data_IF_564374066541
#
_entry.id   IF_564374066541
#
_cell.length_a   1.000
_cell.length_b   1.000
_cell.length_c   1.000
_cell.angle_alpha   90.00
_cell.angle_beta   90.00
_cell.angle_gamma   90.00
#
_symmetry.space_group_name_H-M   'P 1'
#
loop_
_entity.id
_entity.type
_entity.pdbx_description
1 polymer ?
#
# COMPACT_ATOMS: atom_id res chain seq x y z
N UNK A 1 -18.13 -12.20 3.93
CA UNK A 1 -18.37 -11.19 3.20
C UNK A 1 -17.30 -10.37 3.68
N UNK A 2 -16.05 -10.32 2.45
CA UNK A 2 -14.90 -9.44 2.86
C UNK A 2 -14.40 -8.54 1.55
N UNK A 3 -14.42 -7.20 1.40
CA UNK A 3 -14.37 -6.34 0.35
C UNK A 3 -12.51 -6.96 0.41
N UNK A 4 -12.19 -6.24 -1.48
CA UNK A 4 -10.73 -6.52 -1.55
C UNK A 4 -10.29 -5.14 -1.86
N UNK A 5 -9.07 -5.00 -0.80
CA UNK A 5 -8.23 -3.52 -0.16
C UNK A 5 -7.06 -3.93 -1.52
N UNK A 6 -7.30 -2.40 -2.16
CA UNK A 6 -6.20 -2.51 -3.35
C UNK A 6 -5.18 -1.23 -3.11
N UNK A 7 -3.94 -1.02 -2.35
CA UNK A 7 -3.04 -0.37 -1.93
C UNK A 7 -1.78 -0.40 -3.17
N UNK A 8 -2.20 1.12 -3.51
CA UNK A 8 -0.81 1.69 -4.78
C UNK A 8 0.10 2.50 -4.20
N UNK A 9 1.31 1.70 -4.35
CA UNK A 9 2.62 3.19 -3.82
C UNK A 9 3.29 3.21 -5.52
N UNK A 10 3.05 4.62 -5.66
CA UNK A 10 3.87 5.17 -7.12
C UNK A 10 4.89 5.63 -6.80
N UNK A 11 6.06 5.90 -7.61
CA UNK A 11 7.35 6.14 -7.13
C UNK A 11 7.57 6.85 -8.74
N UNK A 12 7.24 8.66 -8.30
CA UNK A 12 7.63 9.13 -10.02
C UNK A 12 9.06 10.18 -9.73
N UNK A 13 9.50 10.24 -10.64
CA UNK A 13 10.36 11.22 -10.67
C UNK A 13 11.94 11.01 -10.76
N UNK A 14 11.81 9.46 -9.81
CA UNK A 14 13.13 8.96 -9.62
C UNK A 14 14.22 8.83 -10.20
N UNK A 15 15.62 8.87 -9.99
CA UNK A 15 16.29 8.91 -11.21
C UNK A 15 16.71 7.71 -12.13
N UNK A 16 16.49 6.09 -11.16
CA UNK A 16 16.60 5.10 -11.20
C UNK A 16 15.03 4.74 -10.87
N UNK A 17 14.43 3.50 -11.51
CA UNK A 17 13.74 2.62 -11.04
C UNK A 17 14.25 1.99 -9.44
N UNK A 18 13.15 1.81 -8.43
CA UNK A 18 13.55 1.07 -7.33
C UNK A 18 14.01 -0.08 -7.20
N UNK A 19 15.26 -0.56 -7.40
CA UNK A 19 15.71 -2.17 -7.15
C UNK A 19 14.60 -2.90 -6.46
N UNK A 20 14.59 -2.38 -5.07
CA UNK A 20 13.01 -3.22 -4.24
C UNK A 20 11.99 -2.07 -4.01
N UNK A 21 10.63 -2.76 -3.98
CA UNK A 21 9.66 -2.61 -2.79
C UNK A 21 9.80 -2.74 -1.49
N UNK A 22 9.59 -2.47 -0.57
CA UNK A 22 9.27 -3.38 0.75
C UNK A 22 7.62 -2.56 1.05
N UNK A 23 6.76 -3.50 1.66
CA UNK A 23 5.68 -3.17 2.75
C UNK A 23 5.51 -3.19 3.56
N UNK A 24 5.31 -2.35 4.50
CA UNK A 24 5.23 -2.93 6.18
C UNK A 24 3.53 -2.53 6.65
N UNK A 25 2.70 -2.98 7.54
CA UNK A 25 2.19 -3.10 8.67
C UNK A 25 1.81 -3.42 9.70
N UNK A 26 1.62 -1.66 10.63
CA UNK A 26 2.07 -1.79 11.68
C UNK A 26 3.36 -1.89 12.10
N UNK A 27 4.73 -1.61 11.44
CA UNK A 27 6.22 -1.62 11.22
C UNK A 27 6.32 -3.08 11.29
N UNK A 28 5.72 -3.95 10.94
CA UNK A 28 6.03 -5.32 10.61
C UNK A 28 5.88 -5.52 8.87
N UNK A 29 7.05 -5.74 8.68
CA UNK A 29 7.65 -6.22 6.87
C UNK A 29 6.36 -7.21 6.50
N UNK A 30 5.36 -6.67 5.30
CA UNK A 30 4.56 -7.79 4.24
C UNK A 30 5.52 -8.75 4.11
N UNK A 31 5.45 -9.98 3.92
CA UNK A 31 5.55 -11.09 2.87
C UNK A 31 4.69 -11.92 2.39
N UNK A 32 5.35 -12.22 1.45
CA UNK A 32 4.61 -13.29 0.41
C UNK A 32 3.28 -14.90 1.20
N UNK A 33 4.79 -14.67 2.68
CA UNK A 33 4.24 -15.75 3.34
C UNK A 33 3.48 -15.49 4.36
N UNK A 34 2.58 -14.21 4.31
CA UNK A 34 1.94 -14.02 5.40
C UNK A 34 0.79 -15.02 6.01
N UNK A 35 1.30 -15.54 7.48
CA UNK A 35 -0.24 -16.08 7.76
C UNK A 35 -1.38 -16.00 7.34
N UNK A 36 -1.86 -14.54 7.31
CA UNK A 36 -2.76 -14.01 7.25
C UNK A 36 -3.75 -15.62 5.50
N UNK A 37 -2.62 -15.41 4.62
CA UNK A 37 -3.44 -15.51 3.41
C UNK A 37 -3.96 -14.45 2.55
N UNK A 38 -4.26 -14.83 1.22
CA UNK A 38 -4.84 -13.60 0.38
C UNK A 38 -4.15 -12.41 0.16
N UNK A 39 -2.70 -12.03 0.43
CA UNK A 39 -2.26 -11.20 0.27
C UNK A 39 -1.43 -11.22 -0.72
N UNK A 40 -1.18 -10.66 -2.09
CA UNK A 40 -0.67 -10.47 -3.15
C UNK A 40 -0.05 -9.19 -3.46
N UNK A 41 0.74 -8.80 -4.21
CA UNK A 41 2.28 -7.74 -3.85
C UNK A 41 2.92 -8.10 -5.60
N UNK A 42 2.12 -6.86 -6.26
CA UNK A 42 2.31 -6.87 -7.53
C UNK A 42 3.34 -5.24 -7.69
N UNK A 43 4.77 -5.39 -8.26
CA UNK A 43 5.81 -4.85 -8.65
C UNK A 43 5.86 -4.61 -10.24
N UNK A 44 5.29 -3.52 -10.57
CA UNK A 44 5.39 -3.09 -11.90
C UNK A 44 6.71 -1.72 -12.28
N UNK A 45 8.23 -2.30 -12.73
CA UNK A 45 8.89 -1.20 -12.37
C UNK A 45 8.74 -0.68 -14.17
N UNK A 46 9.12 0.80 -14.48
CA UNK A 46 9.29 1.43 -15.66
C UNK A 46 9.50 2.70 -15.28
N UNK A 47 9.28 3.22 -15.89
CA UNK A 47 9.65 5.22 -15.89
C UNK A 47 8.69 5.64 -14.72
N UNK A 48 7.54 4.70 -14.39
CA UNK A 48 7.02 5.27 -13.28
C UNK A 48 7.01 4.07 -12.45
N UNK A 49 7.62 3.50 -10.82
CA UNK A 49 7.60 2.15 -10.27
C UNK A 49 6.38 2.61 -9.75
N UNK A 50 5.44 1.11 -9.73
CA UNK A 50 4.42 0.89 -9.03
C UNK A 50 4.28 -0.18 -8.10
N UNK A 51 3.94 -0.46 -6.79
CA UNK A 51 3.71 -1.48 -6.20
C UNK A 51 2.27 -1.72 -5.62
N UNK A 52 1.58 -2.60 -6.04
CA UNK A 52 0.27 -3.08 -5.62
C UNK A 52 0.26 -4.04 -4.80
N UNK A 53 -0.74 -3.68 -3.61
CA UNK A 53 -0.95 -4.33 -2.68
C UNK A 53 -1.95 -4.55 -2.23
N UNK A 54 -2.31 -5.90 -2.36
CA UNK A 54 -4.14 -6.34 -2.50
C UNK A 54 -4.34 -7.23 -1.58
N UNK A 55 -5.53 -7.29 -0.73
CA UNK A 55 -5.49 -7.67 0.72
C UNK A 55 -7.13 -8.38 -0.23
N UNK A 56 -7.20 -9.50 0.13
CA UNK A 56 -8.30 -10.64 -0.61
C UNK A 56 -9.00 -10.46 1.11
N UNK A 57 -10.55 -10.41 0.91
CA UNK A 57 -11.47 -10.59 2.35
C UNK A 57 -10.81 -9.81 3.18
N UNK A 58 -10.61 -8.62 3.19
CA UNK A 58 -10.66 -7.75 3.93
C UNK A 58 -11.46 -7.45 5.66
N UNK A 59 -10.90 -7.78 6.86
CA UNK A 59 -11.68 -7.78 8.06
C UNK A 59 -10.46 -6.82 8.87
N UNK A 60 -11.74 -6.55 9.88
CA UNK A 60 -11.58 -5.39 11.16
C UNK A 60 -9.55 -5.61 11.50
N UNK A 61 -9.24 -6.42 11.48
CA UNK A 61 -7.97 -6.45 11.89
C UNK A 61 -7.01 -6.49 11.18
N UNK A 62 -7.01 -6.36 9.64
CA UNK A 62 -6.34 -5.76 8.55
C UNK A 62 -6.08 -4.41 8.59
N UNK A 63 -7.32 -3.55 9.35
CA UNK A 63 -6.88 -2.13 9.71
C UNK A 63 -5.55 -1.92 10.61
N UNK A 64 -4.65 -0.67 10.13
CA UNK A 64 -3.94 -0.40 10.49
C UNK A 64 -2.95 0.60 9.08
N UNK A 65 -1.92 0.80 9.92
CA UNK A 65 -0.65 1.63 8.97
C UNK A 65 0.38 1.20 8.16
N UNK A 66 -0.17 1.12 6.72
CA UNK A 66 0.78 0.75 5.57
C UNK A 66 1.83 1.04 5.32
N UNK A 67 2.84 0.80 4.93
CA UNK A 67 4.38 1.63 5.00
C UNK A 67 4.73 1.46 3.54
N UNK A 68 4.81 2.14 2.24
CA UNK A 68 5.46 1.31 1.28
C UNK A 68 6.85 2.35 1.55
N UNK A 69 7.81 1.52 1.18
CA UNK A 69 9.31 1.81 1.32
C UNK A 69 10.22 1.45 0.35
N UNK A 70 9.96 2.39 -0.81
CA UNK A 70 11.02 2.08 -1.97
C UNK A 70 12.64 1.80 -1.70
N UNK A 71 13.34 1.40 -1.87
CA UNK A 71 14.88 1.29 -1.56
C UNK A 71 15.78 3.00 -2.41
N UNK A 72 14.81 3.51 -2.99
CA UNK A 72 16.03 4.80 -3.14
C UNK A 72 14.79 6.11 -3.91
N UNK A 73 14.02 6.06 -2.73
CA UNK A 73 12.68 7.03 -2.99
C UNK A 73 12.22 7.32 -1.28
N UNK A 74 11.71 8.10 -1.22
CA UNK A 74 10.85 8.01 -0.02
C UNK A 74 9.98 7.25 -0.23
N UNK A 75 9.84 6.81 1.49
CA UNK A 75 9.00 6.09 1.87
C UNK A 75 7.57 6.73 2.07
N UNK A 76 5.99 6.02 1.99
CA UNK A 76 4.81 6.91 2.00
C UNK A 76 3.92 5.50 3.02
N UNK A 77 3.24 7.21 3.96
CA UNK A 77 2.44 5.34 4.96
C UNK A 77 1.18 6.38 5.10
N UNK A 78 -0.17 5.04 4.58
CA UNK A 78 -1.74 5.43 5.00
C UNK A 78 -2.06 4.40 5.82
N UNK A 79 -3.01 5.69 6.90
CA UNK A 79 -3.83 4.41 7.19
C UNK A 79 -5.17 4.26 6.92
N UNK A 80 -5.33 3.04 6.93
CA UNK A 80 -6.07 1.94 6.62
C UNK A 80 -6.81 1.87 7.65
N UNK A 81 -8.48 2.14 7.73
CA UNK A 81 -9.35 1.68 8.40
C UNK A 81 -10.72 1.32 8.20
N UNK A 82 -10.33 0.10 8.24
CA UNK A 82 -11.66 -1.05 7.45
C UNK A 82 -13.08 -1.00 8.82
N UNK A 83 -13.98 -0.96 7.94
CA UNK A 83 -15.24 -0.77 8.92
C UNK A 83 -16.55 -1.88 8.52
N UNK A 84 -17.50 -2.48 9.58
CA UNK A 84 -18.03 -3.30 8.94
C UNK A 84 -19.08 -2.42 9.02
N UNK A 85 -19.60 -2.52 7.40
CA UNK A 85 -20.77 -1.95 6.71
C UNK A 85 -19.98 -1.12 5.78
N UNK A 86 -19.78 -1.33 4.92
CA UNK A 86 -19.96 -0.31 3.32
C UNK A 86 -19.24 0.99 3.18
N UNK A 87 -18.47 1.43 4.27
CA UNK A 87 -18.21 2.40 3.91
C UNK A 87 -17.10 2.33 4.83
N UNK A 88 -15.51 2.23 3.80
CA UNK A 88 -14.16 2.00 4.72
C UNK A 88 -13.43 3.44 4.45
N UNK A 89 -13.48 4.27 5.48
CA UNK A 89 -12.24 5.28 5.92
C UNK A 89 -10.72 5.30 5.74
N UNK A 90 -10.51 5.24 4.46
CA UNK A 90 -8.71 5.06 4.49
C UNK A 90 -8.48 6.89 4.82
N UNK A 91 -7.34 7.01 5.77
CA UNK A 91 -7.19 8.47 5.95
C UNK A 91 -5.57 8.00 5.92
N UNK A 92 -5.36 8.74 4.67
CA UNK A 92 -4.22 8.94 4.26
C UNK A 92 -3.23 10.00 4.92
N UNK A 93 -2.70 9.92 6.22
CA UNK A 93 -1.65 11.00 6.90
C UNK A 93 -0.51 10.91 6.03
N UNK A 94 0.58 11.79 4.57
CA UNK A 94 1.17 11.41 4.03
C UNK A 94 2.14 12.15 5.11
N UNK A 95 2.83 11.45 6.01
CA UNK A 95 3.69 11.76 6.20
C UNK A 95 4.91 12.49 5.28
N UNK A 96 5.04 13.60 4.49
CA UNK A 96 6.53 13.94 3.85
C UNK A 96 7.42 13.78 4.23
N UNK A 97 8.24 12.83 3.87
CA UNK A 97 10.01 12.77 4.46
C UNK A 97 10.36 14.35 3.42
N UNK A 98 11.09 15.23 3.82
CA UNK A 98 11.74 16.46 3.39
C UNK A 98 12.08 16.61 1.81
N UNK A 99 10.88 17.43 1.12
CA UNK A 99 11.82 18.37 0.08
C UNK A 99 12.63 17.46 -0.67
N UNK A 100 11.88 16.61 -2.13
CA UNK A 100 13.09 16.19 -3.24
C UNK A 100 12.05 16.21 -3.89
N UNK A 101 12.40 16.79 -5.24
CA UNK A 101 11.43 16.44 -6.78
C UNK A 101 11.26 15.16 -7.30
N UNK A 102 11.16 14.18 -6.52
CA UNK A 102 11.18 12.68 -6.31
C UNK A 102 9.98 12.53 -5.49
N UNK A 103 8.64 12.55 -5.84
CA UNK A 103 7.39 12.30 -5.29
C UNK A 103 6.48 10.85 -5.05
N UNK A 104 7.29 10.10 -4.12
CA UNK A 104 6.57 8.81 -4.02
C UNK A 104 5.21 9.28 -3.07
N UNK A 105 4.19 8.43 -3.59
CA UNK A 105 2.87 8.83 -3.45
C UNK A 105 2.05 7.65 -3.43
N UNK A 106 1.09 7.49 -2.59
CA UNK A 106 0.31 6.52 -2.13
C UNK A 106 -0.87 6.69 -2.83
N UNK A 107 -1.24 6.00 -3.52
CA UNK A 107 -2.59 5.93 -4.35
C UNK A 107 -3.51 4.66 -3.67
N UNK A 108 -4.91 4.54 -3.34
CA UNK A 108 -5.98 3.53 -2.59
C UNK A 108 -7.14 3.53 -3.57
N UNK A 109 -7.29 2.24 -4.07
CA UNK A 109 -8.81 1.85 -4.31
C UNK A 109 -9.63 0.62 -3.42
N UNK A 110 -10.56 0.93 -3.55
CA UNK A 110 -11.40 -0.41 -2.43
C UNK A 110 -12.77 -1.20 -3.56
N UNK A 111 -12.29 -2.50 -4.17
CA UNK A 111 -13.38 -3.67 -4.69
C UNK A 111 -14.60 -3.99 -3.56
N UNK A 112 -15.37 -3.46 -3.70
CA UNK A 112 -16.49 -3.70 -2.69
C UNK A 112 -17.09 -5.23 -3.99
N UNK A 113 -16.96 -6.41 -3.07
CA UNK A 113 -17.27 -7.47 -4.01
C UNK A 113 -18.83 -7.75 -3.01
N UNK A 114 -19.71 -7.44 -3.94
CA UNK A 114 -21.32 -7.91 -3.32
C UNK A 114 -21.17 -9.55 -3.53
N UNK A 115 -21.75 -10.11 -2.95
CA UNK A 115 -22.21 -11.35 -3.41
C UNK A 115 -24.12 -11.16 -3.13
#
# INVERSE_FOLDING_TARGET
>A
MGSTINLTCVVQYAPEPPPAMSWAHNSQTINFDSPRGGISLVTEKGFTTTSRLLIQKAVQKDSGLYTCSPSNANSATVRVHILNGKSLRISAKLKKGASSRDGTYMTYSYRVTSH
#
